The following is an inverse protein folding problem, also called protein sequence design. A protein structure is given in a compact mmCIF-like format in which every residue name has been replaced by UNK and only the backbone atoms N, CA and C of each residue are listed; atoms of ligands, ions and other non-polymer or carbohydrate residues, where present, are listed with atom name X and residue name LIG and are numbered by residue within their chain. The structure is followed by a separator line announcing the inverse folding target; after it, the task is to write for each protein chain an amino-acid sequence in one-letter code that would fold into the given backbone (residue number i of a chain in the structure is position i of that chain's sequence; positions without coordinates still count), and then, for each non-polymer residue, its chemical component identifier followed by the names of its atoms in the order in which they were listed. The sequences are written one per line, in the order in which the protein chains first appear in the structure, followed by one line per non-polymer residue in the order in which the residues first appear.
data_IF_701157688024
#
_entry.id   IF_701157688024
#
_cell.length_a   1.000
_cell.length_b   1.000
_cell.length_c   1.000
_cell.angle_alpha   90.00
_cell.angle_beta   90.00
_cell.angle_gamma   90.00
#
_symmetry.space_group_name_H-M   'P 1'
#
loop_
_entity.id
_entity.type
_entity.pdbx_description
1 polymer ?
#
# COMPACT_ATOMS: atom_id res chain seq x y z
N UNK A 1 -3.89 -8.06 -16.56
CA UNK A 1 -3.59 -8.41 -15.97
C UNK A 1 -4.60 -8.49 -14.57
N UNK A 2 -4.37 -9.70 -13.95
CA UNK A 2 -5.88 -9.24 -12.95
C UNK A 2 -5.22 -9.63 -11.58
N UNK A 3 -5.93 -8.96 -10.98
CA UNK A 3 -5.38 -8.26 -9.43
C UNK A 3 -5.64 -9.73 -8.67
N UNK A 4 -4.87 -10.47 -8.04
CA UNK A 4 -5.07 -10.96 -6.98
C UNK A 4 -5.84 -10.86 -5.67
N UNK A 5 -6.61 -11.57 -5.01
CA UNK A 5 -6.74 -11.04 -3.75
C UNK A 5 -5.61 -10.18 -2.84
N UNK A 6 -5.89 -9.56 -1.78
CA UNK A 6 -4.68 -8.62 -1.62
C UNK A 6 -3.21 -7.83 -2.29
N UNK A 7 -3.32 -7.78 -3.52
CA UNK A 7 -2.63 -7.00 -4.06
C UNK A 7 -2.51 -5.46 -4.26
N UNK A 8 -3.90 -5.02 -4.30
CA UNK A 8 -4.01 -3.92 -3.89
C UNK A 8 -4.07 -3.37 -2.68
N UNK A 9 -3.75 -4.21 -1.32
CA UNK A 9 -3.57 -3.57 0.41
C UNK A 9 -1.86 -3.44 0.01
N UNK A 10 -1.45 -4.86 -0.11
CA UNK A 10 0.34 -4.66 -0.22
C UNK A 10 0.41 -3.85 -1.05
N UNK A 11 -0.10 -3.08 -2.13
CA UNK A 11 0.06 -2.03 -2.57
C UNK A 11 0.17 -0.22 -1.89
N UNK A 12 -0.97 -0.48 -1.39
CA UNK A 12 -1.55 0.31 -0.69
C UNK A 12 -0.32 0.51 0.88
N UNK A 13 0.08 -0.86 1.22
CA UNK A 13 1.14 -0.26 2.56
C UNK A 13 2.04 -0.43 2.13
N UNK A 14 2.79 -0.50 0.70
CA UNK A 14 3.99 0.16 0.13
C UNK A 14 4.07 1.62 -0.03
N UNK A 15 3.15 2.28 -0.66
CA UNK A 15 2.70 3.66 -0.67
C UNK A 15 2.56 4.21 0.75
N UNK A 16 2.19 3.88 1.73
CA UNK A 16 1.90 4.56 2.48
C UNK A 16 3.24 3.90 3.59
N UNK A 17 4.16 3.38 3.13
CA UNK A 17 5.49 3.39 3.59
C UNK A 17 6.41 4.34 2.86
N UNK A 18 6.56 4.54 2.05
CA UNK A 18 7.44 5.96 1.35
C UNK A 18 6.15 6.81 1.02
N UNK A 19 5.18 7.33 2.10
CA UNK A 19 4.93 8.55 1.85
C UNK A 19 4.81 9.12 3.58
N UNK A 20 4.32 10.25 3.41
CA UNK A 20 4.53 10.94 4.91
C UNK A 20 4.19 10.41 6.15
N UNK A 21 3.43 9.39 5.87
CA UNK A 21 2.43 8.16 7.11
C UNK A 21 3.81 7.06 7.44
N UNK A 22 4.87 7.26 6.76
CA UNK A 22 5.19 6.00 7.13
C UNK A 22 6.25 5.22 8.49
N UNK A 23 5.62 6.29 9.64
CA UNK A 23 5.86 5.82 11.29
C UNK A 23 4.11 6.21 11.43
N UNK A 24 3.72 6.22 11.13
CA UNK A 24 1.96 6.03 11.46
C UNK A 24 1.35 4.62 11.80
N UNK A 25 0.66 5.14 12.82
CA UNK A 25 0.00 3.33 13.19
C UNK A 25 -1.33 2.94 11.75
N UNK A 26 -1.71 3.51 11.23
CA UNK A 26 -2.61 3.35 10.13
C UNK A 26 -2.30 4.97 9.18
N UNK A 27 -2.57 4.77 8.18
CA UNK A 27 -2.85 5.53 6.72
C UNK A 27 -4.01 5.30 6.10
N UNK A 28 -4.56 6.09 5.56
CA UNK A 28 -5.34 6.12 4.96
C UNK A 28 -5.43 6.56 3.56
N UNK A 29 -5.61 5.93 2.55
CA UNK A 29 -5.36 6.09 0.69
C UNK A 29 -6.51 5.88 0.14
N UNK A 30 -6.52 6.72 -1.15
CA UNK A 30 -7.76 6.60 -1.97
C UNK A 30 -7.49 5.62 -2.65
N UNK A 31 -8.06 4.74 -3.33
CA UNK A 31 -7.60 3.77 -4.30
C UNK A 31 -8.73 3.99 -5.34
N UNK A 32 -8.37 3.93 -6.48
CA UNK A 32 -9.03 4.60 -7.76
C UNK A 32 -8.86 3.36 -8.68
N UNK A 33 -9.85 2.51 -8.29
CA UNK A 33 -9.68 1.34 -9.87
C UNK A 33 -9.78 1.78 -11.50
N UNK A 34 -9.43 1.03 -12.30
CA UNK A 34 -9.36 1.56 -13.88
C UNK A 34 -10.92 1.47 -14.29
N UNK A 35 -12.16 0.89 -13.40
CA UNK A 35 -13.22 1.16 -13.76
C UNK A 35 -13.53 2.68 -13.57
N UNK A 36 -12.77 3.14 -12.19
CA UNK A 36 -13.24 4.24 -11.87
C UNK A 36 -13.76 4.28 -10.91
N UNK A 37 -14.11 3.03 -10.20
CA UNK A 37 -15.01 2.79 -8.96
C UNK A 37 -13.56 3.51 -7.97
N UNK A 38 -13.70 4.38 -6.69
CA UNK A 38 -13.15 4.63 -5.39
C UNK A 38 -13.13 3.94 -4.34
N UNK A 39 -12.21 3.82 -3.43
CA UNK A 39 -13.05 2.94 -2.52
C UNK A 39 -11.54 3.60 -1.38
N UNK A 40 -11.94 3.99 -0.14
CA UNK A 40 -10.78 4.10 1.11
C UNK A 40 -10.40 3.06 1.71
N UNK A 41 -9.03 3.19 1.65
CA UNK A 41 -7.98 2.03 2.29
C UNK A 41 -7.71 2.39 3.10
N UNK A 42 -7.57 1.39 4.23
CA UNK A 42 -7.20 1.68 5.80
C UNK A 42 -6.13 0.52 6.05
N UNK A 43 -4.63 1.01 5.65
CA UNK A 43 -3.57 0.15 5.79
C UNK A 43 -2.46 0.59 6.73
N UNK A 44 -2.14 -0.84 7.15
CA UNK A 44 -0.38 -0.25 8.49
C UNK A 44 0.91 0.03 7.29
N UNK A 45 1.37 1.03 7.38
CA UNK A 45 2.57 1.37 6.46
C UNK A 45 3.47 -0.36 6.61
N UNK A 46 3.79 -0.56 5.86
CA UNK A 46 5.22 -1.91 6.31
C UNK A 46 6.24 -1.37 6.86
N UNK A 47 6.57 -1.90 7.50
CA UNK A 47 7.66 -2.36 8.58
C UNK A 47 9.12 -2.65 7.29
N UNK A 48 10.51 -1.68 7.35
CA UNK A 48 11.29 -1.76 6.47
C UNK A 48 11.97 -3.07 6.49
N UNK A 49 11.83 -4.18 7.48
CA UNK A 49 12.13 -5.81 7.75
C UNK A 49 10.85 -6.12 7.06
N UNK A 50 10.11 -5.76 6.29
CA UNK A 50 8.84 -6.89 5.88
C UNK A 50 8.66 -6.66 4.00
N UNK A 51 9.77 -5.63 3.84
CA UNK A 51 10.54 -5.36 2.20
C UNK A 51 11.50 -6.31 1.54
N UNK A 52 10.89 -7.00 0.71
CA UNK A 52 11.92 -7.79 0.17
C UNK A 52 13.51 -7.27 0.18
N UNK A 53 14.63 -7.53 0.64
CA UNK A 53 15.30 -6.56 0.52
C UNK A 53 16.22 -6.24 -0.91
N UNK A 54 15.56 -7.45 -2.02
CA UNK A 54 15.69 -7.36 -3.41
C UNK A 54 15.33 -6.22 -4.42
N UNK A 55 14.24 -5.24 -3.28
CA UNK A 55 14.01 -4.26 -3.57
C UNK A 55 14.48 -2.53 -3.48
N UNK A 56 15.27 -3.39 -2.47
CA UNK A 56 16.50 -1.89 -2.15
C UNK A 56 17.43 -1.84 -3.29
N UNK A 57 17.40 -1.19 -3.96
CA UNK A 57 18.32 -0.64 -5.01
C UNK A 57 19.41 0.21 -4.47
#
# INVERSE_FOLDING_TARGET
GVLQPGDVELAARIVARYSQGRDAEQVTLEYKDTAGDVRTLHVKPLHADELSQAWML
#
